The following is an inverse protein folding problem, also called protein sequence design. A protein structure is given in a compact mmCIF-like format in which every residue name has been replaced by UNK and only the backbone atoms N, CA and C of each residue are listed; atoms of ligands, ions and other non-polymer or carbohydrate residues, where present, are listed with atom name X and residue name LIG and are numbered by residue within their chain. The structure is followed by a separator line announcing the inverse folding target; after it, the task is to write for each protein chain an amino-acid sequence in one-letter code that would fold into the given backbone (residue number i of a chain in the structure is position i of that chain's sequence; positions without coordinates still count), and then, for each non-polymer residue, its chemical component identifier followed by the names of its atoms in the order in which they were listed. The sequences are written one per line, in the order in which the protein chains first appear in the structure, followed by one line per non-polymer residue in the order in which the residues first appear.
data_IF_818953527761
#
_entry.id   IF_818953527761
#
_cell.length_a   1.000
_cell.length_b   1.000
_cell.length_c   1.000
_cell.angle_alpha   90.00
_cell.angle_beta   90.00
_cell.angle_gamma   90.00
#
_symmetry.space_group_name_H-M   'P 1'
#
loop_
_entity.id
_entity.type
_entity.pdbx_description
1 polymer ?
#
# COMPACT_ATOMS: atom_id res chain seq x y z
N UNK A 1 10.78 -9.12 21.14
CA UNK A 1 10.44 -9.81 20.60
C UNK A 1 8.49 -9.32 20.28
N UNK A 2 8.37 -8.83 19.15
CA UNK A 2 7.57 -8.63 18.05
C UNK A 2 6.85 -9.69 18.40
N UNK A 3 5.20 -9.85 18.42
CA UNK A 3 4.08 -11.06 18.00
C UNK A 3 3.04 -10.48 17.86
N UNK A 4 2.14 -11.37 16.88
CA UNK A 4 0.77 -10.74 16.40
C UNK A 4 -0.38 -11.89 16.43
N UNK A 5 -1.18 -12.25 16.76
CA UNK A 5 -1.96 -13.35 16.18
C UNK A 5 -1.71 -13.67 14.52
N UNK A 6 -1.47 -15.35 14.75
CA UNK A 6 -1.37 -15.67 13.24
C UNK A 6 -2.48 -15.30 12.30
N UNK A 7 -3.99 -15.03 12.84
CA UNK A 7 -5.04 -14.91 11.86
C UNK A 7 -5.05 -13.65 11.18
N UNK A 8 -3.96 -12.65 11.84
CA UNK A 8 -3.77 -11.25 10.64
C UNK A 8 -3.29 -11.79 9.38
N UNK A 9 -2.36 -13.05 9.42
CA UNK A 9 -1.33 -12.61 8.27
C UNK A 9 -0.36 -11.69 8.28
N UNK A 10 0.97 -11.98 6.99
CA UNK A 10 1.69 -10.85 6.97
C UNK A 10 2.08 -11.10 5.39
N UNK A 11 1.41 -10.54 3.78
CA UNK A 11 1.63 -10.01 3.07
C UNK A 11 2.78 -9.71 2.61
N UNK A 12 3.54 -8.47 3.31
CA UNK A 12 4.44 -7.69 2.95
C UNK A 12 5.29 -6.98 4.36
N UNK A 13 6.62 -6.83 4.40
CA UNK A 13 7.48 -5.89 5.23
C UNK A 13 8.73 -5.64 4.72
N UNK A 14 8.51 -4.13 5.25
CA UNK A 14 9.96 -3.42 5.14
C UNK A 14 10.40 -3.01 6.56
N UNK A 15 11.52 -3.14 6.37
CA UNK A 15 12.79 -2.39 8.11
C UNK A 15 12.72 -1.10 6.72
N UNK A 16 12.89 0.15 7.56
CA UNK A 16 13.52 1.19 7.58
C UNK A 16 12.94 2.68 8.87
N UNK A 17 13.68 2.88 8.75
CA UNK A 17 13.77 4.22 10.10
C UNK A 17 12.99 5.25 9.45
N UNK A 18 11.49 5.00 9.93
CA UNK A 18 10.53 5.84 9.60
C UNK A 18 10.25 6.95 10.61
N UNK A 19 11.17 7.35 11.64
CA UNK A 19 10.87 8.13 12.54
C UNK A 19 12.40 9.14 12.42
N UNK A 20 13.27 8.69 11.77
CA UNK A 20 13.94 9.16 11.97
C UNK A 20 15.15 8.93 12.90
N UNK A 21 15.15 8.04 13.88
CA UNK A 21 15.99 8.19 15.22
C UNK A 21 17.12 7.58 15.12
N UNK A 22 17.44 6.67 13.95
CA UNK A 22 18.45 5.84 13.57
C UNK A 22 18.37 4.27 13.94
N UNK A 23 17.22 4.23 14.80
CA UNK A 23 16.83 2.93 14.77
C UNK A 23 15.91 2.27 13.48
N UNK A 24 16.30 0.88 13.00
CA UNK A 24 15.03 0.52 11.82
C UNK A 24 13.87 0.05 12.55
N UNK A 25 13.10 0.88 12.10
CA UNK A 25 11.56 -0.06 12.03
C UNK A 25 11.09 -1.00 10.97
N UNK A 26 9.80 -0.91 11.71
CA UNK A 26 8.93 -2.15 10.54
C UNK A 26 7.88 -1.18 10.11
N UNK A 27 7.75 -1.44 8.24
CA UNK A 27 6.43 -1.27 8.39
C UNK A 27 5.62 -2.53 7.14
N UNK A 28 4.86 -2.82 7.81
CA UNK A 28 3.68 -4.30 6.80
C UNK A 28 2.46 -4.18 6.76
N UNK A 29 2.22 -5.07 6.29
CA UNK A 29 1.07 -5.27 5.76
C UNK A 29 0.21 -6.56 5.84
N UNK A 30 -1.02 -6.86 6.29
CA UNK A 30 -2.22 -7.55 6.70
C UNK A 30 -3.22 -7.30 5.66
N UNK A 31 -3.39 -8.35 4.85
CA UNK A 31 -4.14 -8.65 3.93
C UNK A 31 -4.69 -9.78 2.90
N UNK A 32 -4.12 -10.67 3.35
CA UNK A 32 -4.22 -12.19 2.96
C UNK A 32 -5.72 -12.01 3.07
N UNK A 33 -6.53 -12.65 2.27
CA UNK A 33 -7.83 -13.07 1.99
C UNK A 33 -7.68 -14.31 1.14
N UNK A 34 -7.27 -15.24 0.72
CA UNK A 34 -7.12 -16.07 -0.20
C UNK A 34 -8.37 -17.31 0.22
N UNK A 35 -8.66 -17.19 1.53
CA UNK A 35 -9.66 -18.08 1.74
C UNK A 35 -11.02 -17.90 1.12
N UNK A 36 -11.95 -19.28 0.76
CA UNK A 36 -13.29 -18.79 0.36
C UNK A 36 -13.95 -19.47 1.09
N UNK A 37 -14.97 -18.68 1.63
CA UNK A 37 -15.49 -17.17 1.29
C UNK A 37 -14.14 -16.02 2.02
N UNK A 38 -13.57 -14.98 1.32
CA UNK A 38 -13.08 -13.71 1.43
C UNK A 38 -13.53 -12.78 2.08
N UNK A 39 -14.27 -12.66 3.46
CA UNK A 39 -14.72 -11.54 4.18
C UNK A 39 -13.46 -10.37 4.45
N UNK A 40 -14.09 -9.44 4.72
CA UNK A 40 -13.29 -8.17 4.77
C UNK A 40 -12.87 -8.42 6.39
N UNK A 41 -12.05 -8.50 6.52
CA UNK A 41 -11.05 -8.24 7.87
C UNK A 41 -10.69 -7.14 8.20
N UNK A 42 -11.35 -6.27 9.39
CA UNK A 42 -11.03 -5.29 9.87
C UNK A 42 -9.92 -4.68 10.66
N UNK A 43 -8.70 -5.88 10.29
CA UNK A 43 -7.33 -5.66 10.93
C UNK A 43 -6.20 -5.76 10.15
N UNK A 44 -6.86 -5.86 8.64
CA UNK A 44 -6.29 -5.81 7.47
C UNK A 44 -5.55 -4.52 7.43
N UNK A 45 -4.79 -4.19 6.92
CA UNK A 45 -4.68 -2.71 6.59
C UNK A 45 -2.21 -2.52 6.51
N UNK A 46 -2.27 -1.72 7.01
CA UNK A 46 -0.37 -1.38 6.76
C UNK A 46 -0.51 -0.52 8.24
N UNK A 47 0.73 -1.26 8.72
CA UNK A 47 1.16 -1.32 10.30
C UNK A 47 2.44 -0.52 10.45
N UNK A 48 2.89 0.54 11.29
CA UNK A 48 4.22 0.50 11.36
C UNK A 48 4.40 0.60 13.04
N UNK A 49 5.09 -0.13 12.99
CA UNK A 49 6.11 -0.81 14.50
C UNK A 49 7.79 0.17 14.79
N UNK A 50 7.66 0.92 16.11
CA UNK A 50 8.53 1.90 16.12
C UNK A 50 9.75 1.38 16.60
N UNK A 51 10.95 0.56 16.34
CA UNK A 51 11.95 0.19 17.72
C UNK A 51 12.49 1.08 18.43
N UNK A 52 12.28 1.03 19.63
CA UNK A 52 13.15 1.54 20.99
C UNK A 52 14.73 1.57 20.65
N UNK A 53 15.15 1.15 19.57
CA UNK A 53 16.62 1.22 19.66
C UNK A 53 17.56 -0.17 20.52
N UNK A 54 16.30 -0.68 21.82
CA UNK A 54 16.69 -1.97 21.83
C UNK A 54 15.93 -3.18 21.25
N UNK A 55 15.67 -3.27 20.02
CA UNK A 55 14.84 -4.47 19.60
C UNK A 55 13.74 -4.44 19.93
N UNK A 56 12.85 -3.52 20.88
CA UNK A 56 11.68 -3.67 21.15
C UNK A 56 10.88 -2.83 20.18
N UNK A 57 9.73 -3.17 19.93
CA UNK A 57 8.66 -2.72 18.87
C UNK A 57 7.81 -2.92 19.47
N UNK A 58 7.14 -1.54 19.12
CA UNK A 58 5.73 -1.02 19.76
C UNK A 58 5.11 -0.41 18.21
N UNK A 59 3.20 -0.95 17.95
CA UNK A 59 2.91 0.02 17.49
C UNK A 59 2.67 1.26 17.45
N UNK A 60 2.98 1.86 16.13
CA UNK A 60 2.24 3.54 16.50
C UNK A 60 1.54 3.75 15.53
N UNK A 61 1.08 3.03 14.25
CA UNK A 61 -0.12 3.59 13.06
C UNK A 61 -0.17 2.22 12.74
N UNK A 62 -1.99 2.62 12.53
CA UNK A 62 -2.23 1.69 11.38
C UNK A 62 -3.35 2.50 10.81
N UNK A 63 -3.11 1.52 9.66
CA UNK A 63 -4.15 2.50 8.73
C UNK A 63 -5.16 1.16 8.16
N UNK A 64 -6.06 1.53 8.25
CA UNK A 64 -7.66 0.18 8.20
C UNK A 64 -7.25 -0.13 6.25
N UNK A 65 -7.01 -1.04 5.70
CA UNK A 65 -7.04 -1.40 3.88
C UNK A 65 -7.54 -2.51 3.74
N UNK A 66 -8.72 -2.85 3.75
CA UNK A 66 -9.01 -3.93 3.63
C UNK A 66 -7.76 -5.07 2.40
N UNK A 67 -7.50 -5.90 2.26
CA UNK A 67 -6.73 -6.40 1.72
C UNK A 67 -5.30 -6.09 1.03
N UNK A 68 -4.53 -5.27 1.95
CA UNK A 68 -3.34 -4.65 2.08
C UNK A 68 -2.43 -5.39 1.66
N UNK A 69 -1.91 -5.43 0.35
CA UNK A 69 -1.34 -6.69 0.04
C UNK A 69 0.65 -6.18 0.10
N UNK A 70 0.99 -4.94 -0.52
CA UNK A 70 2.25 -4.53 -0.43
C UNK A 70 2.12 -2.92 0.31
N UNK A 71 3.29 -2.81 1.00
CA UNK A 71 3.73 -1.49 0.91
C UNK A 71 5.25 -1.10 0.77
N UNK A 72 5.59 0.15 0.41
CA UNK A 72 6.62 1.01 0.10
C UNK A 72 6.93 2.04 1.00
N UNK A 73 7.56 1.85 2.20
CA UNK A 73 8.01 3.17 2.98
C UNK A 73 9.28 4.20 2.61
N UNK A 74 8.81 5.26 1.69
CA UNK A 74 10.19 6.41 1.34
C UNK A 74 9.95 7.50 1.35
N UNK A 75 10.48 8.50 1.46
CA UNK A 75 10.50 9.72 1.38
C UNK A 75 10.19 10.37 -0.01
N UNK A 76 8.73 10.46 -0.35
CA UNK A 76 8.85 10.64 -1.87
C UNK A 76 7.89 11.99 -2.56
N UNK A 77 7.89 12.56 -1.25
CA UNK A 77 8.09 14.08 -1.80
C UNK A 77 9.39 15.01 -1.63
N UNK A 78 10.06 14.73 -0.85
CA UNK A 78 11.53 15.39 -0.47
C UNK A 78 11.40 16.32 0.71
N UNK A 79 10.39 16.30 1.60
CA UNK A 79 10.56 16.77 2.58
C UNK A 79 11.47 16.04 4.26
N UNK A 80 11.89 14.65 3.88
CA UNK A 80 12.21 14.08 4.63
C UNK A 80 11.54 13.76 5.61
N UNK A 81 10.33 13.35 5.77
CA UNK A 81 9.31 12.23 6.23
C UNK A 81 9.15 11.05 5.77
N UNK A 82 9.59 10.26 6.29
CA UNK A 82 8.77 8.44 5.44
C UNK A 82 7.60 8.70 5.22
N UNK A 83 6.97 8.71 3.75
CA UNK A 83 5.77 8.11 3.82
C UNK A 83 5.71 7.16 3.28
N UNK A 84 4.09 6.13 2.53
CA UNK A 84 3.84 5.19 2.84
C UNK A 84 3.09 4.79 1.44
N UNK A 85 3.39 3.90 0.40
CA UNK A 85 2.39 3.71 -0.59
C UNK A 85 2.28 2.34 -0.81
N UNK A 86 0.91 1.94 -0.85
CA UNK A 86 0.08 1.08 -0.25
C UNK A 86 -0.63 0.33 -1.43
N UNK A 87 -0.78 -1.00 -1.76
CA UNK A 87 -1.46 -1.63 -2.53
C UNK A 87 -2.53 -2.74 -2.40
N UNK A 88 -3.74 -3.25 -2.25
CA UNK A 88 -4.65 -3.94 -2.07
C UNK A 88 -5.07 -4.81 -3.16
N UNK A 89 -4.68 -6.31 -3.02
CA UNK A 89 -4.63 -7.42 -3.99
C UNK A 89 -6.46 -7.76 -3.33
N UNK A 90 -7.20 -7.63 -2.19
CA UNK A 90 -8.35 -8.07 -2.05
C UNK A 90 -9.27 -7.35 -0.98
N UNK A 91 -9.34 -5.66 -2.20
CA UNK A 91 -10.15 -4.44 -1.22
C UNK A 91 -11.42 -4.90 -0.87
N UNK A 92 -12.12 -4.34 0.05
CA UNK A 92 -13.71 -4.66 -0.49
C UNK A 92 -14.29 -4.15 -1.37
N UNK A 93 -14.62 -5.21 -2.59
CA UNK A 93 -15.41 -4.53 -3.72
C UNK A 93 -16.42 -4.25 -3.43
N UNK A 94 -17.00 -4.11 -2.48
CA UNK A 94 -18.55 -3.90 -1.97
C UNK A 94 -18.78 -2.67 -1.96
N UNK A 95 -18.24 -2.03 -1.55
CA UNK A 95 -17.63 -0.74 -0.93
C UNK A 95 -17.58 0.26 -1.77
N UNK A 96 -18.11 1.21 -1.96
CA UNK A 96 -18.52 2.39 -2.58
C UNK A 96 -17.19 2.78 -3.27
N UNK A 97 -15.89 2.85 -2.04
CA UNK A 97 -14.59 3.51 -3.10
C UNK A 97 -13.39 2.22 -2.60
N UNK A 98 -13.71 1.22 -3.40
CA UNK A 98 -12.11 0.02 -2.76
C UNK A 98 -10.87 0.57 -3.13
N UNK A 99 -10.26 0.64 -1.78
CA UNK A 99 -9.28 1.38 -1.87
C UNK A 99 -8.28 0.45 -2.49
N UNK A 100 -7.52 0.31 -3.70
CA UNK A 100 -7.04 -0.25 -4.34
C UNK A 100 -5.53 0.21 -4.41
N UNK A 101 -5.18 1.01 -4.61
CA UNK A 101 -3.91 1.99 -4.09
C UNK A 101 -4.21 3.12 -2.96
N UNK A 102 -3.35 3.58 -2.14
CA UNK A 102 -3.07 4.34 -1.35
C UNK A 102 -1.76 5.13 -1.26
N UNK A 103 -1.62 6.52 -1.59
CA UNK A 103 -0.57 7.21 -0.91
C UNK A 103 -0.59 7.53 0.97
N UNK A 104 -0.11 7.23 1.27
CA UNK A 104 0.36 7.87 3.31
C UNK A 104 1.00 8.54 3.35
N UNK A 105 1.07 10.27 2.79
CA UNK A 105 1.46 11.25 3.05
C UNK A 105 2.37 11.43 4.46
N UNK A 106 3.58 11.55 4.94
CA UNK A 106 3.65 11.49 6.16
C UNK A 106 3.85 13.24 6.59
N UNK A 107 2.58 14.04 6.98
CA UNK A 107 3.05 15.45 7.35
C UNK A 107 4.03 15.69 8.65
N UNK A 108 4.53 14.89 9.34
CA UNK A 108 5.64 15.19 10.39
C UNK A 108 5.16 13.74 11.59
N UNK A 109 6.24 13.35 11.64
CA UNK A 109 5.86 12.81 13.37
C UNK A 109 4.90 11.45 13.53
N UNK A 110 4.79 11.02 11.69
CA UNK A 110 4.47 10.10 11.90
C UNK A 110 2.44 10.12 11.87
N UNK A 111 1.82 11.57 11.37
CA UNK A 111 0.81 12.22 11.49
C UNK A 111 0.20 11.72 9.24
N UNK A 112 -0.24 11.00 8.84
CA UNK A 112 -0.92 10.62 7.91
C UNK A 112 -1.78 11.05 6.94
N UNK A 113 -1.43 11.80 6.39
CA UNK A 113 -2.83 12.14 5.03
C UNK A 113 -2.92 11.21 3.86
N UNK A 114 -4.10 10.34 3.83
CA UNK A 114 -4.56 9.54 2.43
C UNK A 114 -4.97 9.87 1.29
N UNK A 115 -4.13 9.37 0.67
CA UNK A 115 -4.33 9.89 -0.80
C UNK A 115 -4.86 8.85 -1.84
N UNK A 116 -5.40 8.80 -3.40
CA UNK A 116 -6.09 7.76 -3.69
C UNK A 116 -6.18 8.69 -5.29
N UNK A 117 -6.22 8.21 -5.98
CA UNK A 117 -7.13 8.47 -7.76
C UNK A 117 -8.38 8.00 -8.16
N UNK A 118 -9.03 8.20 -9.26
CA UNK A 118 -10.09 8.09 -9.18
C UNK A 118 -10.11 6.42 -9.80
N UNK A 119 -9.36 6.46 -10.59
CA UNK A 119 -9.12 4.85 -11.47
C UNK A 119 -8.27 4.14 -10.70
N UNK A 120 -7.99 4.15 -9.20
CA UNK A 120 -6.69 3.52 -8.93
C UNK A 120 -7.06 1.64 -8.66
N UNK A 121 -8.17 1.46 -9.03
CA UNK A 121 -8.91 0.31 -9.13
C UNK A 121 -8.70 -0.28 -10.72
N UNK A 122 -8.20 0.05 -11.97
CA UNK A 122 -8.22 -0.33 -13.14
C UNK A 122 -7.04 -1.25 -13.37
N UNK A 123 -5.98 -2.04 -12.38
CA UNK A 123 -5.79 -3.41 -12.20
C UNK A 123 -5.86 -3.90 -10.76
N UNK A 124 -6.11 -5.12 -10.78
CA UNK A 124 -5.95 -5.77 -9.52
C UNK A 124 -3.99 -6.17 -9.04
N UNK A 125 -3.66 -5.02 -8.08
CA UNK A 125 -2.59 -4.84 -8.12
C UNK A 125 -2.29 -6.16 -6.86
N UNK A 126 -0.92 -6.52 -7.52
CA UNK A 126 -0.26 -8.04 -6.44
C UNK A 126 0.96 -7.18 -6.25
N UNK A 127 1.88 -6.21 -7.07
CA UNK A 127 2.96 -6.30 -6.64
C UNK A 127 2.98 -4.58 -6.94
N UNK A 128 4.53 -4.26 -6.54
CA UNK A 128 4.94 -2.60 -6.63
C UNK A 128 6.15 -2.85 -6.43
N UNK A 129 7.17 -1.35 -7.26
CA UNK A 129 8.07 -1.23 -6.96
C UNK A 129 8.37 -0.08 -7.15
N UNK A 130 9.58 0.59 -6.16
CA UNK A 130 9.95 1.91 -6.50
C UNK A 130 11.02 2.50 -7.10
N UNK A 131 11.42 3.82 -8.22
CA UNK A 131 12.43 4.56 -8.47
C UNK A 131 12.49 4.98 -9.78
N UNK A 132 12.94 5.76 -9.98
CA UNK A 132 13.04 7.04 -11.21
C UNK A 132 13.40 6.20 -12.24
N UNK A 133 11.94 6.37 -12.84
CA UNK A 133 11.98 5.49 -14.05
C UNK A 133 12.11 6.57 -15.02
N UNK A 134 11.60 7.54 -14.85
CA UNK A 134 11.51 8.00 -16.32
C UNK A 134 13.12 9.19 -16.36
N UNK A 135 13.76 9.13 -15.43
CA UNK A 135 14.89 10.11 -15.22
C UNK A 135 15.22 11.44 -14.62
N UNK A 136 14.52 11.99 -13.95
CA UNK A 136 13.85 13.15 -13.48
C UNK A 136 14.22 13.38 -12.63
N UNK A 137 14.64 12.11 -11.52
CA UNK A 137 15.47 12.83 -10.12
C UNK A 137 14.49 12.72 -8.91
N UNK A 138 13.01 12.36 -8.89
CA UNK A 138 12.10 11.79 -8.42
C UNK A 138 11.91 10.08 -8.17
N UNK A 139 11.10 9.53 -6.87
CA UNK A 139 11.04 8.56 -6.95
C UNK A 139 9.60 7.79 -7.25
N UNK A 140 8.64 7.15 -8.58
CA UNK A 140 8.20 6.75 -9.21
C UNK A 140 7.87 5.66 -8.46
N UNK A 141 6.37 5.09 -8.68
CA UNK A 141 5.70 3.58 -8.23
C UNK A 141 5.74 2.64 -9.82
N UNK A 142 5.90 1.76 -9.55
CA UNK A 142 5.30 1.02 -10.57
C UNK A 142 4.62 -0.18 -10.06
N UNK A 143 3.36 -0.42 -10.61
CA UNK A 143 2.18 -1.32 -9.42
C UNK A 143 2.35 -2.60 -11.17
N UNK A 144 2.09 -3.55 -10.41
CA UNK A 144 2.11 -4.63 -11.16
C UNK A 144 0.40 -6.02 -11.00
N UNK A 145 -0.20 -5.89 -12.13
CA UNK A 145 -1.54 -6.60 -11.83
C UNK A 145 -1.56 -7.97 -11.85
N UNK A 146 -2.59 -8.35 -11.22
CA UNK A 146 -2.87 -10.33 -11.27
C UNK A 146 -4.01 -10.55 -11.24
N UNK A 147 -5.00 -11.04 -12.79
CA UNK A 147 -6.35 -10.75 -12.40
C UNK A 147 -7.23 -11.97 -13.22
N UNK A 148 -6.54 -12.88 -12.70
CA UNK A 148 -7.12 -14.91 -12.87
C UNK A 148 -8.19 -14.89 -12.19
N UNK A 149 -8.56 -14.44 -11.16
CA UNK A 149 -9.46 -14.55 -10.18
C UNK A 149 -10.74 -13.90 -10.22
N UNK A 150 -11.78 -14.24 -9.57
CA UNK A 150 -13.02 -13.60 -9.65
C UNK A 150 -12.95 -12.83 -7.85
N UNK A 151 -13.41 -11.51 -8.15
CA UNK A 151 -13.54 -10.37 -7.31
C UNK A 151 -15.41 -10.69 -6.44
N UNK A 152 -14.89 -11.45 -5.04
CA UNK A 152 -15.85 -11.65 -4.44
C UNK A 152 -16.92 -10.22 -4.19
N UNK A 153 -17.93 -10.26 -4.02
CA UNK A 153 -18.83 -9.17 -3.56
C UNK A 153 -18.23 -7.88 -4.80
N UNK A 154 -17.86 -8.33 -6.09
CA UNK A 154 -17.99 -7.29 -7.03
C UNK A 154 -19.54 -7.27 -7.57
N UNK A 155 -20.02 -6.36 -7.15
CA UNK A 155 -21.24 -6.14 -8.20
C UNK A 155 -20.67 -4.98 -9.13
N UNK A 156 -20.00 -4.70 -9.01
CA UNK A 156 -19.97 -3.67 -10.26
C UNK A 156 -19.06 -3.78 -11.38
N UNK A 157 -18.63 -5.15 -11.20
CA UNK A 157 -18.21 -5.72 -12.81
C UNK A 157 -16.74 -5.30 -12.60
N UNK A 158 -15.64 -4.75 -12.04
CA UNK A 158 -14.45 -4.39 -11.61
C UNK A 158 -13.82 -5.65 -12.38
N UNK A 159 -13.92 -6.90 -11.67
CA UNK A 159 -13.08 -8.19 -12.19
C UNK A 159 -13.65 -8.31 -13.13
N UNK A 160 -14.37 -8.21 -13.82
CA UNK A 160 -14.31 -8.63 -15.59
C UNK A 160 -13.85 -7.13 -16.52
N UNK A 161 -13.61 -5.76 -16.01
CA UNK A 161 -13.03 -5.23 -16.38
C UNK A 161 -11.59 -5.50 -16.66
N UNK A 162 -10.65 -5.77 -15.69
CA UNK A 162 -9.27 -5.99 -15.52
C UNK A 162 -9.04 -7.78 -16.08
N UNK A 163 -9.77 -8.16 -17.14
CA UNK A 163 -10.17 -9.15 -17.44
C UNK A 163 -10.07 -9.51 -19.31
N UNK A 164 -10.50 -7.17 -19.77
CA UNK A 164 -10.01 -7.19 -20.89
C UNK A 164 -8.65 -7.39 -20.95
N UNK A 165 -8.55 -7.38 -22.58
CA UNK A 165 -7.34 -7.69 -23.56
C UNK A 165 -6.67 -5.77 -23.00
N UNK A 166 -7.67 -5.05 -23.13
CA UNK A 166 -6.68 -3.76 -22.60
C UNK A 166 -6.32 -3.32 -21.46
N UNK A 167 -7.02 -4.00 -20.54
CA UNK A 167 -6.80 -3.61 -18.89
C UNK A 167 -5.58 -3.81 -18.71
N UNK A 168 -4.13 -3.28 -17.81
CA UNK A 168 -3.50 -2.53 -18.01
C UNK A 168 -2.79 -3.82 -16.84
N UNK A 169 -1.75 -4.57 -17.31
CA UNK A 169 -0.61 -5.38 -16.72
C UNK A 169 0.05 -4.39 -15.92
N UNK A 170 0.72 -3.51 -15.85
CA UNK A 170 1.32 -2.53 -15.47
C UNK A 170 0.91 -1.38 -15.51
N UNK A 171 0.90 -0.20 -14.26
CA UNK A 171 0.50 1.03 -14.22
C UNK A 171 2.22 2.00 -14.01
N UNK A 172 2.80 2.66 -13.91
CA UNK A 172 3.60 3.41 -13.50
C UNK A 172 2.62 4.65 -12.94
N UNK A 173 2.76 5.23 -12.25
CA UNK A 173 2.54 5.98 -11.25
C UNK A 173 3.48 7.17 -11.36
N UNK A 174 3.95 8.13 -12.13
CA UNK A 174 4.65 9.62 -12.04
C UNK A 174 4.57 9.92 -10.77
N UNK A 175 5.93 9.86 -10.29
CA UNK A 175 5.71 11.24 -9.28
C UNK A 175 6.35 12.49 -10.00
N UNK A 176 5.26 13.62 -9.30
CA UNK A 176 5.62 14.53 -10.38
C UNK A 176 6.61 16.12 -9.15
N UNK A 177 7.02 15.40 -8.54
CA UNK A 177 7.72 16.43 -7.39
C UNK A 177 6.75 17.27 -6.65
N UNK A 178 7.87 18.39 -5.85
CA UNK A 178 7.57 19.68 -5.87
C UNK A 178 7.56 20.11 -7.22
N UNK A 179 8.00 20.39 -8.59
CA UNK A 179 7.76 20.85 -9.73
C UNK A 179 6.41 20.83 -9.98
N UNK A 180 6.15 22.72 -9.43
CA UNK A 180 5.05 23.42 -9.91
C UNK A 180 5.40 23.86 -11.62
N UNK A 181 4.62 22.84 -12.29
CA UNK A 181 4.09 23.06 -13.36
C UNK A 181 4.57 24.60 -13.70
N UNK A 182 5.24 25.35 -14.39
CA UNK A 182 6.06 26.85 -14.91
C UNK A 182 4.17 26.89 -15.24
#
# INVERSE_FOLDING_TARGET
MLRFPPAYGVTSMQVTDVNGDGSPDIVLTNGDAGDYPAPVKPYHGVRIFLNDGAGKFAERYFFPMPGAFKAIARDFDGDGDVDVAAIAFYPDYASGHPLSFVYLENTGGLHFTAHTFPDADRGRWLTMDAGDVDGDGDVDLVLGSFAQLDALGDERGVAARWRRPDAPTLLVLENTGSRRRP
#
